data_IF_125504096472
#
_entry.id   IF_125504096472
#
_cell.length_a   1.000
_cell.length_b   1.000
_cell.length_c   1.000
_cell.angle_alpha   90.00
_cell.angle_beta   90.00
_cell.angle_gamma   90.00
#
_symmetry.space_group_name_H-M   'P 1'
#
loop_
_entity.id
_entity.type
_entity.pdbx_description
1 polymer ?
#
# COMPACT_ATOMS: atom_id res chain seq x y z
N UNK A 1 -3.60 -5.86 13.25
CA UNK A 1 -2.31 -5.26 12.66
C UNK A 1 -2.58 -4.37 12.14
N UNK A 2 -1.57 -3.39 11.99
CA UNK A 2 -1.39 -1.88 11.25
C UNK A 2 -0.83 -2.55 10.06
N UNK A 3 -1.15 -1.72 8.81
CA UNK A 3 -0.58 -1.88 7.63
C UNK A 3 -0.64 -0.25 7.28
N UNK A 4 0.86 -0.14 7.16
CA UNK A 4 1.04 1.55 6.68
C UNK A 4 2.04 1.38 5.22
N UNK A 5 0.81 1.73 4.08
CA UNK A 5 1.87 1.94 2.64
C UNK A 5 2.50 3.03 2.52
N UNK A 6 4.04 3.31 2.42
CA UNK A 6 4.70 4.03 2.47
C UNK A 6 5.31 4.07 1.14
N UNK A 7 5.95 5.70 0.24
CA UNK A 7 6.58 5.86 -0.25
C UNK A 7 6.64 6.73 -1.35
N UNK A 8 8.23 7.67 -0.76
CA UNK A 8 8.15 9.00 -1.34
C UNK A 8 8.35 9.74 -2.69
N UNK A 9 7.88 8.29 -3.52
CA UNK A 9 7.78 8.47 -5.30
C UNK A 9 6.40 8.58 -5.03
N UNK A 10 5.86 9.71 -5.73
CA UNK A 10 4.15 9.52 -6.37
C UNK A 10 3.97 9.03 -7.69
N UNK A 11 2.81 8.66 -7.72
CA UNK A 11 2.30 7.53 -8.82
C UNK A 11 2.64 5.94 -8.73
N UNK A 12 3.79 5.57 -7.67
CA UNK A 12 3.72 4.45 -7.62
C UNK A 12 2.76 3.14 -7.91
N UNK A 13 1.67 3.71 -7.44
CA UNK A 13 0.29 2.63 -7.40
C UNK A 13 -0.16 2.46 -5.42
N UNK A 14 0.78 3.29 -4.87
CA UNK A 14 0.52 3.49 -3.24
C UNK A 14 -1.24 3.22 -3.10
N UNK A 15 -1.85 3.57 -3.40
CA UNK A 15 -3.66 3.42 -3.16
C UNK A 15 -4.18 2.54 -4.29
N UNK A 16 -3.62 1.91 -5.05
CA UNK A 16 -3.76 0.81 -5.88
C UNK A 16 -3.65 -0.61 -5.00
N UNK A 17 -2.34 -0.46 -4.17
CA UNK A 17 -1.89 -1.56 -2.82
C UNK A 17 -2.86 -1.50 -2.17
N UNK A 18 -3.06 -0.41 -1.58
CA UNK A 18 -4.05 -0.01 -0.51
C UNK A 18 -5.23 -0.36 -0.27
N UNK A 19 -5.90 -0.29 -1.92
CA UNK A 19 -7.14 -0.99 -2.06
C UNK A 19 -7.43 -2.10 -2.11
N UNK A 20 -5.98 -2.93 -2.91
CA UNK A 20 -5.99 -4.51 -2.71
C UNK A 20 -6.18 -4.92 -1.68
N UNK A 21 -5.15 -4.53 -0.55
CA UNK A 21 -4.55 -5.30 0.14
C UNK A 21 -5.90 -4.66 1.79
N UNK A 22 -6.60 -3.86 1.70
CA UNK A 22 -8.13 -3.67 1.92
C UNK A 22 -8.61 -5.10 1.89
N UNK A 23 -9.37 -4.80 0.16
CA UNK A 23 -10.38 -5.96 -0.21
C UNK A 23 -9.91 -7.60 0.55
N UNK A 24 -8.16 -7.72 0.09
CA UNK A 24 -7.87 -8.99 0.50
C UNK A 24 -8.04 -9.45 2.19
N UNK A 25 -7.50 -7.90 3.05
CA UNK A 25 -8.21 -8.20 4.83
C UNK A 25 -9.54 -8.60 4.90
N UNK A 26 -10.16 -7.46 4.15
CA UNK A 26 -11.85 -7.72 4.37
C UNK A 26 -12.30 -9.10 4.09
N UNK A 27 -11.46 -10.26 3.43
CA UNK A 27 -12.18 -11.31 2.80
C UNK A 27 -11.93 -12.35 3.91
N UNK A 28 -11.16 -11.84 4.89
CA UNK A 28 -10.11 -12.63 6.01
C UNK A 28 -11.05 -12.17 7.31
N UNK A 29 -11.00 -10.96 7.55
CA UNK A 29 -11.45 -10.17 8.98
C UNK A 29 -12.78 -9.79 9.15
N UNK A 30 -13.42 -9.96 9.94
CA UNK A 30 -14.95 -9.04 9.92
C UNK A 30 -14.54 -7.78 10.23
N UNK A 31 -13.46 -7.10 10.72
CA UNK A 31 -13.32 -5.79 11.41
C UNK A 31 -11.68 -4.87 10.53
N UNK A 32 -12.20 -4.52 9.49
CA UNK A 32 -10.95 -3.63 8.70
C UNK A 32 -11.21 -2.05 8.66
N UNK A 33 -10.41 -1.30 9.16
CA UNK A 33 -10.21 -0.09 9.29
C UNK A 33 -9.29 0.48 8.11
N UNK A 34 -9.79 1.42 7.35
CA UNK A 34 -9.13 2.02 6.28
C UNK A 34 -9.04 3.91 6.17
N UNK A 35 -7.74 4.36 6.50
CA UNK A 35 -7.31 5.53 6.24
C UNK A 35 -6.85 6.12 5.36
N UNK A 36 -7.11 6.81 4.91
CA UNK A 36 -6.09 7.77 3.46
C UNK A 36 -5.72 9.14 4.18
N UNK A 37 -4.69 9.12 4.22
CA UNK A 37 -4.23 10.45 4.92
C UNK A 37 -3.10 11.04 3.56
N UNK A 38 -3.33 11.34 2.42
CA UNK A 38 -3.12 12.21 1.56
C UNK A 38 -3.85 13.39 1.60
N UNK A 39 -2.72 14.45 1.89
CA UNK A 39 -3.72 16.00 1.83
C UNK A 39 -3.83 16.29 0.33
N UNK A 40 -2.85 16.03 -0.60
CA UNK A 40 -3.12 16.63 -1.52
C UNK A 40 -3.86 15.84 -2.90
N UNK A 41 -4.01 14.75 -2.92
CA UNK A 41 -4.94 13.56 -3.62
C UNK A 41 -5.31 12.53 -3.17
N UNK A 42 -6.53 12.59 -1.78
CA UNK A 42 -7.07 11.55 -1.47
C UNK A 42 -8.21 10.48 -1.66
N UNK A 43 -7.09 9.85 -2.91
CA UNK A 43 -7.90 8.99 -3.60
C UNK A 43 -8.64 7.76 -2.96
N UNK A 44 -8.23 7.26 -2.05
CA UNK A 44 -8.22 6.16 -1.58
C UNK A 44 -9.83 6.44 -0.49
N UNK A 45 -9.68 7.03 -0.02
CA UNK A 45 -11.04 7.93 0.49
C UNK A 45 -12.26 7.96 -0.61
N UNK A 46 -11.76 7.62 -1.57
CA UNK A 46 -13.02 7.73 -2.81
C UNK A 46 -13.99 6.12 -3.05
N UNK A 47 -12.78 4.97 -2.48
CA UNK A 47 -13.73 3.98 -2.36
C UNK A 47 -15.08 3.93 -1.49
N UNK A 48 -15.71 4.17 -2.17
CA UNK A 48 -17.02 3.76 -0.97
C UNK A 48 -17.13 2.76 -0.34
N UNK A 49 -17.36 1.51 -1.20
CA UNK A 49 -17.67 0.07 -0.40
C UNK A 49 -16.26 -0.16 0.31
N UNK A 50 -15.31 0.79 0.54
CA UNK A 50 -14.10 0.52 1.69
C UNK A 50 -14.31 1.26 2.84
N UNK A 51 -15.39 2.06 2.60
CA UNK A 51 -15.29 3.21 3.87
C UNK A 51 -13.89 4.10 4.28
N UNK A 52 -13.19 4.46 3.59
CA UNK A 52 -12.15 4.93 4.26
C UNK A 52 -12.39 5.95 4.63
N UNK A 53 -11.39 6.03 5.85
CA UNK A 53 -11.53 7.50 6.59
C UNK A 53 -10.60 8.50 6.07
N UNK A 54 -10.76 9.86 5.90
CA UNK A 54 -9.85 10.72 5.20
C UNK A 54 -9.28 11.58 6.36
N UNK A 55 -8.17 11.52 6.75
CA UNK A 55 -7.32 12.11 7.40
C UNK A 55 -6.08 12.84 7.44
N UNK A 56 -6.09 14.35 7.49
CA UNK A 56 -5.23 15.50 6.60
C UNK A 56 -4.27 15.56 7.46
N UNK A 57 -3.00 14.94 6.78
CA UNK A 57 -2.06 15.17 7.43
C UNK A 57 -1.24 16.00 7.07
N UNK A 58 -1.50 17.11 6.52
CA UNK A 58 -0.96 18.78 6.48
C UNK A 58 -1.52 19.87 6.18
N UNK A 59 -0.63 20.28 7.02
CA UNK A 59 -1.45 22.16 7.04
C UNK A 59 -0.55 23.05 6.19
N UNK A 60 -1.03 23.41 4.77
CA UNK A 60 0.12 24.18 4.02
C UNK A 60 1.17 23.06 4.06
N UNK A 61 2.33 23.29 3.85
CA UNK A 61 3.99 22.75 3.70
C UNK A 61 4.00 21.90 5.06
N UNK A 62 3.60 22.28 6.30
CA UNK A 62 3.96 21.12 7.58
C UNK A 62 2.58 20.15 8.13
N UNK A 63 3.62 19.38 8.74
CA UNK A 63 2.72 18.30 9.30
C UNK A 63 1.90 18.88 10.19
N UNK A 64 0.83 18.38 10.16
CA UNK A 64 -0.48 18.63 11.74
C UNK A 64 -0.29 17.81 12.39
N UNK A 65 0.47 17.85 13.85
CA UNK A 65 0.84 16.26 14.58
C UNK A 65 -0.36 16.32 15.43
N UNK A 66 -1.32 16.98 15.29
CA UNK A 66 -2.84 16.62 16.01
C UNK A 66 -3.42 16.04 15.55
N UNK A 67 -3.56 15.57 14.44
CA UNK A 67 -4.10 15.01 13.11
C UNK A 67 -3.51 13.71 13.45
N UNK A 68 -1.91 13.67 13.05
CA UNK A 68 -1.18 12.28 13.72
C UNK A 68 -1.52 11.89 15.26
N UNK A 69 -1.48 12.87 16.28
CA UNK A 69 -2.15 11.77 17.13
C UNK A 69 -3.16 10.85 17.65
N UNK A 70 -4.82 12.08 16.60
CA UNK A 70 -5.98 11.94 16.56
C UNK A 70 -5.56 10.14 15.70
N UNK A 71 -4.65 9.85 14.92
CA UNK A 71 -4.57 8.63 13.73
C UNK A 71 -3.87 7.75 14.98
N UNK A 72 -3.07 7.90 15.74
CA UNK A 72 -2.15 6.88 16.60
C UNK A 72 -3.25 6.51 17.74
N UNK A 73 -4.14 7.55 18.41
CA UNK A 73 -4.85 7.44 19.62
C UNK A 73 -6.09 6.55 18.68
N UNK A 74 -6.23 6.13 17.40
CA UNK A 74 -7.57 5.43 16.81
C UNK A 74 -6.58 3.98 16.76
N UNK A 75 -5.35 3.89 16.65
CA UNK A 75 -4.76 2.40 16.21
C UNK A 75 -5.14 2.00 17.62
N UNK A 76 -4.84 2.53 18.57
CA UNK A 76 -5.01 1.91 20.02
C UNK A 76 -6.24 1.39 20.64
N UNK A 77 -7.38 2.78 20.03
CA UNK A 77 -8.27 2.43 21.02
C UNK A 77 -9.71 1.88 19.97
N UNK A 78 -9.59 1.64 18.70
CA UNK A 78 -10.64 1.16 17.76
C UNK A 78 -10.05 -0.64 17.81
N UNK A 79 -11.35 -1.21 18.41
CA UNK A 79 -10.96 -2.83 18.35
C UNK A 79 -11.25 -3.19 16.69
N UNK A 80 -10.34 -3.57 15.86
CA UNK A 80 -9.90 -3.45 14.67
C UNK A 80 -9.17 -4.69 14.43
N UNK A 81 -9.30 -6.13 13.26
CA UNK A 81 -8.48 -7.13 13.12
C UNK A 81 -7.31 -6.30 12.67
N UNK A 82 -7.76 -5.72 11.75
CA UNK A 82 -6.76 -4.74 10.69
C UNK A 82 -6.87 -3.25 10.48
N UNK A 83 -5.85 -2.52 10.03
CA UNK A 83 -5.80 -0.96 10.27
C UNK A 83 -4.92 -1.15 8.51
N UNK A 84 -5.69 -0.21 7.37
CA UNK A 84 -4.52 -0.07 6.41
C UNK A 84 -4.29 1.59 6.39
N UNK A 85 -3.28 2.23 6.21
CA UNK A 85 -2.80 3.67 6.18
C UNK A 85 -2.56 3.95 4.79
N UNK A 86 -3.26 4.80 3.88
CA UNK A 86 -2.37 4.81 2.49
C UNK A 86 -2.01 6.28 2.76
N UNK A 87 -0.65 6.52 3.25
CA UNK A 87 0.09 7.72 3.15
C UNK A 87 0.51 8.47 1.51
N UNK A 88 0.41 9.61 1.59
CA UNK A 88 0.75 10.43 0.61
C UNK A 88 2.08 10.86 0.26
N UNK A 89 2.73 10.94 -1.04
CA UNK A 89 3.88 10.69 -0.88
C UNK A 89 4.28 12.31 -0.81
N UNK A 90 3.74 13.25 -0.51
CA UNK A 90 4.40 14.47 0.26
C UNK A 90 4.47 14.66 1.70
N UNK A 91 4.18 13.38 2.37
CA UNK A 91 3.99 13.97 3.72
C UNK A 91 4.88 12.08 4.11
N UNK A 92 5.22 11.48 3.18
CA UNK A 92 5.96 10.62 3.36
C UNK A 92 7.29 10.56 4.30
N UNK A 93 8.21 12.10 3.64
CA UNK A 93 9.35 12.18 4.77
C UNK A 93 8.69 12.91 6.13
N UNK A 94 8.22 13.43 6.69
CA UNK A 94 7.41 14.23 7.99
C UNK A 94 6.52 13.11 8.58
N UNK A 95 5.89 12.38 7.96
CA UNK A 95 5.38 10.56 8.56
C UNK A 95 6.01 10.18 9.20
N UNK A 96 6.99 9.82 8.71
CA UNK A 96 8.33 8.79 8.72
C UNK A 96 9.21 9.08 9.96
N UNK A 97 9.21 10.90 10.30
CA UNK A 97 9.95 11.27 11.26
C UNK A 97 9.50 11.17 12.53
N UNK A 98 8.05 11.69 12.48
CA UNK A 98 7.14 11.92 13.85
C UNK A 98 6.88 9.99 14.02
N UNK A 99 6.90 9.32 13.51
CA UNK A 99 6.51 7.68 13.82
C UNK A 99 7.95 7.33 14.19
N UNK A 100 9.18 7.87 14.13
CA UNK A 100 10.79 6.99 14.66
C UNK A 100 10.87 8.69 15.58
N UNK A 101 10.89 9.79 15.84
CA UNK A 101 11.19 10.50 16.72
C UNK A 101 10.29 10.47 18.05
N UNK A 102 8.98 10.03 17.89
CA UNK A 102 7.92 9.77 18.74
C UNK A 102 8.16 8.40 19.32
N UNK A 103 8.84 7.32 18.58
CA UNK A 103 8.50 5.56 19.22
C UNK A 103 7.63 4.86 19.31
N UNK A 104 6.78 5.15 17.73
CA UNK A 104 5.35 5.45 18.11
C UNK A 104 5.08 3.53 17.69
N UNK A 105 6.31 3.20 16.64
CA UNK A 105 6.08 1.81 16.28
C UNK A 105 6.29 0.77 17.44
N UNK A 106 7.18 1.26 18.72
CA UNK A 106 7.85 0.21 20.00
C UNK A 106 6.50 0.59 20.55
N UNK A 107 5.63 1.98 20.68
CA UNK A 107 4.77 2.08 21.79
C UNK A 107 3.34 1.34 21.42
N UNK A 108 3.07 1.00 19.93
CA UNK A 108 2.13 0.74 19.24
C UNK A 108 2.06 -0.94 19.44
N UNK A 109 3.96 -1.79 19.37
CA UNK A 109 3.36 -3.10 20.07
C UNK A 109 3.66 -2.90 21.72
N UNK A 110 4.01 -2.50 22.41
CA UNK A 110 3.78 -2.43 23.55
C UNK A 110 2.33 -2.80 23.94
N UNK A 111 1.78 -1.91 23.15
CA UNK A 111 -0.17 -2.45 23.42
C UNK A 111 -0.50 -2.90 22.41
N UNK A 112 0.29 -4.30 22.09
CA UNK A 112 -0.49 -5.50 21.30
C UNK A 112 -0.61 -5.56 20.07
N UNK A 113 -0.32 -4.20 19.16
CA UNK A 113 -0.61 -3.56 18.08
C UNK A 113 0.47 -3.59 17.20
N UNK A 114 0.94 -4.91 16.48
CA UNK A 114 1.98 -4.94 15.55
C UNK A 114 1.57 -3.50 14.37
N UNK A 115 2.86 -3.74 13.77
CA UNK A 115 3.10 -2.95 12.54
C UNK A 115 3.90 -3.44 11.37
N UNK A 116 3.42 -3.44 10.56
CA UNK A 116 3.99 -3.53 9.30
C UNK A 116 4.36 -2.69 7.94
N UNK A 117 4.91 -2.44 7.50
CA UNK A 117 5.26 -1.22 6.33
C UNK A 117 5.34 -2.07 5.61
N UNK A 118 4.50 -1.36 4.23
CA UNK A 118 4.26 -1.60 2.94
C UNK A 118 4.93 -0.67 2.16
N UNK A 119 5.90 -0.71 0.87
CA UNK A 119 6.48 0.31 0.06
C UNK A 119 6.59 -0.32 -1.54
N UNK A 120 6.48 0.85 -1.91
CA UNK A 120 6.49 0.06 -3.55
C UNK A 120 7.60 -0.07 -4.35
N UNK A 121 8.55 -0.49 -4.68
CA UNK A 121 9.27 -0.90 -6.16
C UNK A 121 8.16 -0.59 -7.59
N UNK A 122 8.67 0.47 -7.91
CA UNK A 122 8.20 0.62 -9.61
C UNK A 122 9.43 0.05 -10.39
N UNK A 123 8.06 -0.39 -11.47
CA UNK A 123 9.49 -0.82 -12.90
C UNK A 123 10.02 0.51 -13.37
N UNK A 124 10.95 0.21 -14.02
CA UNK A 124 11.47 1.63 -15.38
C UNK A 124 12.06 2.62 -14.66
N UNK A 125 11.73 3.68 -14.81
CA UNK A 125 12.69 4.70 -14.91
C UNK A 125 12.59 5.64 -13.00
N UNK A 126 11.17 4.71 -12.38
CA UNK A 126 11.00 5.37 -11.35
C UNK A 126 11.89 4.31 -10.35
N UNK A 127 12.60 2.86 -10.77
CA UNK A 127 13.30 1.67 -9.82
C UNK A 127 13.95 2.59 -8.71
N UNK A 128 15.14 3.23 -9.65
CA UNK A 128 16.57 3.67 -8.65
C UNK A 128 15.54 4.73 -7.09
N UNK A 129 14.44 5.35 -7.26
CA UNK A 129 13.88 6.30 -6.39
C UNK A 129 13.40 5.36 -5.32
N UNK A 130 12.41 4.69 -5.59
CA UNK A 130 11.85 3.50 -4.68
C UNK A 130 12.60 2.50 -4.38
N UNK A 131 13.68 2.20 -4.78
CA UNK A 131 14.78 1.53 -4.22
C UNK A 131 15.34 2.07 -2.58
N UNK A 132 15.80 3.37 -3.05
CA UNK A 132 16.11 4.52 -2.23
C UNK A 132 15.19 4.38 -0.64
N UNK A 133 13.98 4.73 -1.01
CA UNK A 133 12.88 4.87 -0.32
C UNK A 133 12.67 3.54 0.32
N UNK A 134 12.99 2.14 0.19
CA UNK A 134 12.98 0.97 0.43
C UNK A 134 14.44 0.81 1.52
N UNK A 135 15.41 1.25 0.86
CA UNK A 135 16.47 1.54 1.66
C UNK A 135 16.43 2.26 2.94
N UNK A 136 15.46 3.81 2.65
CA UNK A 136 15.83 4.70 4.15
C UNK A 136 14.67 3.76 5.28
N UNK A 137 13.10 3.12 4.49
CA UNK A 137 12.76 2.54 5.68
C UNK A 137 13.11 1.27 6.24
N UNK A 138 14.03 0.51 5.91
CA UNK A 138 14.69 0.15 6.17
C UNK A 138 15.78 -0.02 7.28
N UNK A 139 16.23 1.51 7.34
CA UNK A 139 17.13 1.40 8.44
C UNK A 139 16.28 1.90 9.78
N UNK A 140 15.19 1.61 9.16
CA UNK A 140 14.06 2.39 10.96
C UNK A 140 12.75 1.35 11.26
N UNK A 141 12.59 0.72 10.18
CA UNK A 141 11.42 -0.31 10.17
C UNK A 141 11.84 -1.71 10.35
N UNK A 142 11.71 -3.11 10.78
CA UNK A 142 12.56 -4.34 10.73
C UNK A 142 11.06 -5.14 9.76
N UNK A 143 10.19 -4.88 9.72
CA UNK A 143 8.69 -5.90 9.30
C UNK A 143 8.23 -5.07 8.01
N UNK A 144 8.85 -5.29 6.51
CA UNK A 144 8.86 -4.63 5.01
C UNK A 144 8.06 -5.49 4.41
N UNK A 145 6.80 -5.22 4.14
CA UNK A 145 6.22 -5.77 3.08
C UNK A 145 6.80 -4.95 1.47
N UNK A 146 7.31 -5.65 0.52
CA UNK A 146 7.75 -5.42 -0.63
C UNK A 146 6.17 -5.49 -1.97
N UNK A 147 6.08 -4.67 -2.52
CA UNK A 147 5.51 -4.72 -3.87
C UNK A 147 6.21 -4.28 -4.70
N UNK A 148 6.41 -5.42 -5.89
CA UNK A 148 6.95 -4.82 -7.08
C UNK A 148 6.44 -4.77 -8.12
N UNK A 149 6.12 -3.68 -8.53
CA UNK A 149 4.85 -3.00 -9.49
C UNK A 149 5.64 -2.74 -11.27
N UNK A 150 5.31 -3.91 -12.00
CA UNK A 150 5.66 -3.84 -13.02
C UNK A 150 5.14 -3.10 -13.81
N UNK A 151 4.27 -2.56 -13.74
CA UNK A 151 3.24 -1.50 -14.51
C UNK A 151 3.71 -0.57 -15.67
N UNK A 152 5.17 0.01 -15.41
CA UNK A 152 6.16 0.67 -16.45
C UNK A 152 7.35 -0.01 -16.74
N UNK A 153 7.28 -1.20 -16.28
CA UNK A 153 8.16 -1.77 -17.11
C UNK A 153 8.91 -3.02 -15.76
N UNK A 154 9.85 -3.67 -16.48
CA UNK A 154 10.60 -4.75 -15.19
C UNK A 154 11.11 -3.95 -13.92
N UNK A 155 10.90 -4.97 -13.06
CA UNK A 155 11.99 -4.53 -11.20
C UNK A 155 12.93 -5.27 -11.59
N UNK A 156 14.13 -4.63 -12.92
CA UNK A 156 15.52 -5.14 -12.77
C UNK A 156 16.05 -3.68 -12.92
N UNK A 157 17.52 -4.17 -12.04
CA UNK A 157 18.65 -2.91 -12.02
C UNK A 157 19.75 -3.23 -12.50
N UNK A 158 20.39 -3.02 -13.71
CA UNK A 158 21.23 -3.22 -14.57
C UNK A 158 21.74 -4.71 -14.86
N UNK A 159 20.30 -5.38 -15.24
CA UNK A 159 19.90 -6.58 -15.28
C UNK A 159 20.27 -7.61 -14.31
N UNK A 160 19.64 -6.90 -13.16
CA UNK A 160 19.64 -8.14 -11.58
C UNK A 160 18.61 -7.68 -11.38
N UNK A 161 17.97 -8.98 -11.05
CA UNK A 161 16.50 -8.75 -10.11
C UNK A 161 16.63 -8.18 -8.89
N UNK A 162 15.14 -7.89 -8.25
CA UNK A 162 15.19 -7.21 -6.84
C UNK A 162 16.11 -7.53 -5.96
N UNK A 163 15.99 -8.86 -5.56
CA UNK A 163 16.78 -10.01 -4.71
C UNK A 163 18.18 -10.29 -4.82
N UNK A 164 18.60 -10.09 -6.37
CA UNK A 164 20.26 -9.38 -6.68
C UNK A 164 20.74 -8.17 -6.12
N UNK A 165 19.84 -6.97 -6.12
CA UNK A 165 20.36 -5.84 -5.57
C UNK A 165 20.88 -5.96 -4.33
N UNK A 166 21.77 -4.99 -3.96
CA UNK A 166 22.64 -4.59 -2.72
C UNK A 166 21.24 -3.95 -2.19
N UNK A 167 20.30 -3.10 -2.68
CA UNK A 167 19.17 -2.83 -1.71
C UNK A 167 18.52 -4.16 -0.61
N UNK A 168 18.29 -4.76 -1.68
CA UNK A 168 17.62 -6.44 -1.01
C UNK A 168 18.54 -6.99 -0.45
N UNK A 169 19.76 -6.87 -0.87
CA UNK A 169 20.66 -8.01 0.38
C UNK A 169 21.23 -6.98 1.63
N UNK A 170 21.42 -5.96 1.82
CA UNK A 170 21.53 -5.22 2.86
C UNK A 170 20.26 -5.11 3.96
N UNK A 171 19.13 -5.14 3.33
CA UNK A 171 17.75 -5.31 4.06
C UNK A 171 17.06 -6.12 4.03
N UNK A 172 17.35 -7.68 3.97
CA UNK A 172 16.96 -8.77 3.68
C UNK A 172 16.05 -9.06 5.18
N UNK A 173 17.32 -8.76 5.88
CA UNK A 173 16.29 -9.05 7.79
C UNK A 173 15.20 -8.32 7.49
N UNK A 174 15.42 -7.42 7.17
CA UNK A 174 14.16 -6.42 7.36
C UNK A 174 12.88 -6.87 6.41
N UNK A 175 12.48 -7.56 5.50
CA UNK A 175 11.63 -7.96 4.64
C UNK A 175 11.21 -8.68 5.21
N UNK A 176 9.51 -8.61 5.23
CA UNK A 176 9.28 -9.80 5.58
C UNK A 176 8.44 -10.45 4.74
N UNK A 177 8.31 -10.07 3.79
CA UNK A 177 7.17 -10.53 2.28
C UNK A 177 7.48 -9.70 1.08
N UNK A 178 7.45 -10.43 -0.34
CA UNK A 178 7.18 -9.66 -1.44
C UNK A 178 6.17 -10.33 -1.87
N UNK A 179 5.85 -9.32 -2.65
CA UNK A 179 4.28 -9.31 -3.73
C UNK A 179 4.63 -8.89 -5.03
N UNK A 180 4.20 -9.74 -5.94
CA UNK A 180 4.19 -8.72 -7.26
C UNK A 180 2.82 -8.68 -8.27
N UNK A 181 3.02 -7.34 -8.27
CA UNK A 181 2.11 -6.86 -9.56
C UNK A 181 2.61 -6.83 -11.10
N UNK A 182 2.65 -8.67 -11.60
CA UNK A 182 2.84 -8.85 -12.46
C UNK A 182 2.47 -8.20 -13.86
N UNK A 183 3.08 -7.89 -14.68
CA UNK A 183 3.45 -7.09 -16.25
C UNK A 183 1.55 -8.12 -16.79
N UNK A 184 0.99 -7.55 -17.59
CA UNK A 184 -0.61 -7.71 -18.17
C UNK A 184 -0.74 -7.25 -19.11
N UNK A 185 -1.48 -8.28 -20.40
CA UNK A 185 -1.32 -7.43 -21.62
C UNK A 185 -2.42 -5.93 -21.49
N UNK A 186 -1.59 -5.05 -21.71
CA UNK A 186 -2.19 -3.32 -22.07
C UNK A 186 -3.94 -3.38 -22.20
N UNK A 187 -3.58 -4.01 -23.26
CA UNK A 187 -4.68 -4.11 -24.33
C UNK A 187 -6.32 -4.65 -23.73
N UNK A 188 -6.16 -5.49 -22.93
CA UNK A 188 -7.07 -6.20 -21.96
C UNK A 188 -7.33 -6.25 -20.29
N UNK A 189 -6.19 -6.38 -20.00
CA UNK A 189 -6.20 -6.46 -18.23
C UNK A 189 -5.94 -4.95 -18.27
N UNK A 190 -5.10 -4.47 -18.10
CA UNK A 190 -5.07 -2.89 -18.19
C UNK A 190 -5.87 -2.18 -18.30
N UNK A 191 -6.72 -2.10 -19.52
CA UNK A 191 -7.94 -1.58 -19.86
C UNK A 191 -8.99 -1.59 -18.74
N UNK A 192 -9.15 -2.96 -18.31
CA UNK A 192 -10.36 -3.24 -17.44
C UNK A 192 -9.72 -2.99 -15.42
N UNK A 193 -8.60 -2.62 -15.44
CA UNK A 193 -8.34 -2.32 -14.57
C UNK A 193 -8.06 -0.53 -14.22
N UNK A 194 -7.79 -0.16 -15.20
CA UNK A 194 -7.83 1.30 -15.57
C UNK A 194 -9.46 2.10 -15.29
N UNK A 195 -10.15 0.74 -15.72
CA UNK A 195 -11.61 1.14 -15.57
C UNK A 195 -11.73 0.81 -14.22
N UNK A 196 -11.48 0.31 -13.55
CA UNK A 196 -11.99 -0.34 -12.52
C UNK A 196 -11.18 0.82 -11.05
N UNK A 197 -9.99 1.35 -11.48
CA UNK A 197 -9.91 2.14 -10.40
C UNK A 197 -10.08 4.00 -11.07
N UNK A 198 -10.68 3.88 -12.66
CA UNK A 198 -11.70 5.64 -12.59
C UNK A 198 -12.81 5.47 -11.98
N UNK A 199 -13.94 4.32 -11.73
CA UNK A 199 -14.69 4.24 -10.96
C UNK A 199 -14.58 4.07 -9.26
N UNK A 200 -13.04 4.06 -8.97
CA UNK A 200 -12.91 3.45 -7.42
C UNK A 200 -13.65 2.25 -7.00
N UNK A 201 -13.92 1.67 -7.58
CA UNK A 201 -14.56 -0.02 -7.45
C UNK A 201 -13.28 -0.81 -7.20
N UNK A 202 -14.38 -1.71 -5.95
CA UNK A 202 -13.62 -2.96 -5.49
C UNK A 202 -13.61 -4.05 -6.30
N UNK A 203 -13.22 -5.19 -6.93
CA UNK A 203 -13.30 -6.36 -7.48
C UNK A 203 -14.91 -7.03 -7.21
N UNK A 204 -15.28 -7.07 -6.38
CA UNK A 204 -16.69 -7.19 -5.78
C UNK A 204 -18.04 -6.38 -6.54
N UNK A 205 -18.09 -4.84 -6.48
CA UNK A 205 -18.32 -4.40 -6.65
C UNK A 205 -18.93 -4.48 -8.18
N UNK A 206 -17.19 -4.25 -9.31
CA UNK A 206 -17.32 -4.89 -10.22
C UNK A 206 -17.90 -5.96 -10.73
N UNK A 207 -17.96 -7.50 -10.55
CA UNK A 207 -19.11 -8.69 -10.34
C UNK A 207 -20.56 -7.95 -10.82
N UNK A 208 -21.15 -7.01 -10.18
CA UNK A 208 -22.39 -6.56 -10.16
C UNK A 208 -22.65 -5.52 -11.80
N UNK A 209 -21.61 -4.91 -11.57
CA UNK A 209 -21.50 -3.33 -12.69
C UNK A 209 -21.45 -3.83 -14.30
N UNK A 210 -22.16 -2.96 -14.78
CA UNK A 210 -22.91 -3.16 -16.06
C UNK A 210 -21.50 -2.60 -16.67
N UNK A 211 -21.08 -1.99 -16.96
CA UNK A 211 -19.60 -1.14 -17.36
C UNK A 211 -18.64 -2.30 -17.37
N UNK A 212 -18.86 -3.14 -17.13
CA UNK A 212 -17.70 -4.35 -17.24
C UNK A 212 -18.53 -5.48 -17.67
N UNK A 213 -17.50 -6.13 -19.32
CA UNK A 213 -18.99 -6.88 -19.75
C UNK A 213 -18.32 -8.66 -18.75
N UNK A 214 -18.45 -9.67 -19.63
CA UNK A 214 -18.11 -11.18 -18.38
C UNK A 214 -16.61 -11.44 -18.89
N UNK A 215 -16.02 -10.78 -20.12
CA UNK A 215 -14.33 -10.93 -20.28
C UNK A 215 -13.74 -10.19 -19.35
N UNK A 216 -14.20 -9.02 -19.23
CA UNK A 216 -13.57 -7.95 -17.98
C UNK A 216 -13.48 -8.52 -16.90
N UNK A 217 -14.75 -8.52 -16.22
CA UNK A 217 -15.38 -9.35 -15.06
C UNK A 217 -13.98 -10.61 -14.79
N UNK A 218 -13.82 -11.81 -15.77
CA UNK A 218 -13.05 -13.10 -15.69
C UNK A 218 -11.37 -11.93 -15.04
N UNK A 219 -10.95 -11.25 -16.18
CA UNK A 219 -9.76 -10.93 -16.37
C UNK A 219 -9.59 -10.10 -14.92
N UNK A 220 -10.35 -9.22 -14.30
CA UNK A 220 -10.27 -8.81 -13.23
C UNK A 220 -10.08 -9.78 -11.67
N UNK A 221 -11.08 -10.69 -12.17
CA UNK A 221 -10.76 -11.99 -11.38
C UNK A 221 -9.97 -12.54 -11.02
N UNK A 222 -9.38 -13.05 -12.61
CA UNK A 222 -8.18 -13.46 -12.27
C UNK A 222 -6.94 -12.79 -11.64
N UNK A 223 -6.81 -11.26 -11.69
CA UNK A 223 -6.21 -10.46 -11.09
C UNK A 223 -6.35 -10.80 -9.76
N UNK A 224 -7.32 -10.33 -9.50
CA UNK A 224 -7.71 -10.88 -8.04
C UNK A 224 -6.96 -11.44 -7.13
N UNK A 225 -7.33 -13.05 -7.61
CA UNK A 225 -6.73 -14.21 -7.60
C UNK A 225 -5.42 -14.37 -7.34
N UNK A 226 -4.88 -14.14 -8.34
CA UNK A 226 -3.18 -13.81 -8.57
C UNK A 226 -2.55 -13.28 -7.14
N UNK A 227 -3.00 -12.33 -6.70
CA UNK A 227 -2.69 -11.45 -6.14
C UNK A 227 -3.21 -11.87 -4.56
N UNK A 228 -4.34 -12.12 -4.37
CA UNK A 228 -4.35 -13.00 -2.74
C UNK A 228 -3.85 -14.08 -2.82
N UNK A 229 -3.76 -15.02 -3.54
CA UNK A 229 -3.09 -15.84 -3.32
C UNK A 229 -1.81 -15.77 -3.12
N UNK A 230 -0.98 -15.02 -3.67
CA UNK A 230 0.34 -14.23 -3.15
C UNK A 230 0.45 -13.59 -1.63
N UNK A 231 -0.72 -12.77 -1.37
CA UNK A 231 -0.48 -12.01 0.42
C UNK A 231 -1.07 -13.57 0.99
N UNK A 232 -1.99 -14.55 0.48
CA UNK A 232 -2.02 -15.32 1.52
C UNK A 232 -0.65 -16.43 2.10
N UNK A 233 0.28 -16.37 1.46
CA UNK A 233 1.46 -16.97 1.54
C UNK A 233 1.91 -16.59 2.83
N UNK A 234 1.56 -14.87 3.40
CA UNK A 234 2.21 -13.97 4.54
C UNK A 234 1.01 -13.62 5.76
N UNK A 235 -0.27 -14.04 4.95
CA UNK A 235 -1.19 -13.48 5.94
C UNK A 235 -2.05 -14.36 6.22
#
# INVERSE_FOLDING_TARGET
>A
MIHMVLQGKGGVGKTFVSSMLTQYLMSKYEKVLAFDTDSVNPTFSQYKALEVRHINLMEGNRINERNLDILIETFLTEEANAIVVDNGASSFVPFSNYLIENEVIDMLKEAGKDVMIHTILEGGQGLNDTLQGLNVLAKHFSNIFVWQNQYFGDISYNGKSFEETKVYKNNKDNIFGVAIIGDRSRDTFGKDIELMLKYKLTFDEVRNDDRFKIMAKQRLNIFKKDIFEQLANYF
#
